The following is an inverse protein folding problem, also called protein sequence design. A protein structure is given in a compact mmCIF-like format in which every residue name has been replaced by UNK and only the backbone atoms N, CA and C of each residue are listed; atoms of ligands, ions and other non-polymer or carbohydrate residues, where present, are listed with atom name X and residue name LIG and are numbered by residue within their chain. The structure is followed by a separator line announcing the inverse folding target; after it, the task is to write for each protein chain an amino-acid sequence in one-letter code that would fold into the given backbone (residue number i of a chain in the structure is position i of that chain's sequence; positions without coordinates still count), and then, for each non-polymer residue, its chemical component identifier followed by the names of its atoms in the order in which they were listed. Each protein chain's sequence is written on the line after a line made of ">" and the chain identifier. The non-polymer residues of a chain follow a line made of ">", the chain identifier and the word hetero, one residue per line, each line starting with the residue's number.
data_IF_683035716574
#
_entry.id   IF_683035716574
#
_cell.length_a   1.000
_cell.length_b   1.000
_cell.length_c   1.000
_cell.angle_alpha   90.00
_cell.angle_beta   90.00
_cell.angle_gamma   90.00
#
_symmetry.space_group_name_H-M   'P 1'
#
loop_
_entity.id
_entity.type
_entity.pdbx_description
1 polymer ?
#
# COMPACT_ATOMS: atom_id res chain seq x y z
N UNK A 1 8.63 3.39 -13.37
CA UNK A 1 7.71 3.20 -12.84
C UNK A 1 7.94 3.96 -11.29
N UNK A 2 6.91 4.32 -10.60
CA UNK A 2 6.79 4.60 -9.42
C UNK A 2 6.51 2.89 -8.99
N UNK A 3 7.41 2.34 -7.59
CA UNK A 3 6.43 1.37 -7.12
C UNK A 3 5.13 1.78 -6.20
N UNK A 4 4.54 0.73 -5.93
CA UNK A 4 3.30 0.72 -4.87
C UNK A 4 3.61 1.60 -3.88
N UNK A 5 5.12 1.35 -3.07
CA UNK A 5 5.25 1.88 -1.80
C UNK A 5 5.38 3.62 -1.75
N UNK A 6 6.17 4.16 -2.89
CA UNK A 6 6.45 4.74 -2.99
C UNK A 6 5.20 5.99 -3.88
N UNK A 7 4.19 5.41 -4.29
CA UNK A 7 2.87 6.01 -4.70
C UNK A 7 1.96 6.02 -3.20
N UNK A 8 2.05 5.30 -2.24
CA UNK A 8 1.84 5.14 -0.53
C UNK A 8 2.15 5.77 0.19
N UNK A 9 3.58 6.53 0.05
CA UNK A 9 4.18 7.30 0.51
C UNK A 9 3.25 8.48 0.73
N UNK A 10 2.41 8.90 -0.46
CA UNK A 10 1.91 10.66 -0.44
C UNK A 10 0.65 10.59 0.13
N UNK A 11 -0.15 9.39 1.07
CA UNK A 11 -1.04 9.22 1.58
C UNK A 11 -0.50 9.58 3.31
N UNK A 12 1.30 9.16 3.88
CA UNK A 12 1.64 9.18 4.92
C UNK A 12 1.19 10.86 5.53
N UNK A 13 0.54 10.33 6.66
CA UNK A 13 -0.04 11.16 7.44
C UNK A 13 0.33 11.36 9.07
N UNK A 14 0.38 12.44 9.82
CA UNK A 14 1.04 12.01 11.53
C UNK A 14 -0.56 11.94 12.20
N UNK A 15 -1.30 12.00 11.51
CA UNK A 15 -2.78 11.93 12.67
C UNK A 15 -3.78 11.43 11.28
N UNK A 16 -3.44 9.86 10.89
CA UNK A 16 -4.50 9.55 9.93
C UNK A 16 -5.89 9.81 10.24
N UNK A 17 -6.05 9.63 9.07
CA UNK A 17 -7.81 10.39 8.60
C UNK A 17 -8.43 8.92 7.93
N UNK A 18 -8.31 8.46 7.18
CA UNK A 18 -8.82 7.14 6.78
C UNK A 18 -8.04 6.06 6.21
N UNK A 19 -8.95 5.34 6.65
CA UNK A 19 -7.77 3.95 6.13
C UNK A 19 -6.54 3.82 5.30
N UNK A 20 -6.71 4.39 4.18
CA UNK A 20 -5.51 4.54 3.74
C UNK A 20 -4.61 5.40 4.09
N UNK A 21 -4.78 6.66 5.17
CA UNK A 21 -3.19 6.55 5.31
C UNK A 21 -3.22 6.54 6.79
N UNK A 22 -3.64 5.40 7.84
CA UNK A 22 -3.40 3.97 8.29
C UNK A 22 -2.76 3.17 7.54
N UNK A 23 -2.92 2.70 6.81
CA UNK A 23 -2.26 1.67 6.07
C UNK A 23 -0.93 1.80 5.36
N UNK A 24 -1.13 3.63 5.25
CA UNK A 24 0.12 4.28 4.38
C UNK A 24 1.40 4.57 5.60
N UNK A 25 1.09 4.70 6.62
CA UNK A 25 1.76 4.44 7.97
C UNK A 25 2.22 3.20 8.65
N UNK A 26 1.15 2.54 8.36
CA UNK A 26 1.92 0.92 8.47
C UNK A 26 3.05 -0.12 7.38
N UNK A 27 2.46 0.47 6.42
CA UNK A 27 3.61 0.46 5.54
C UNK A 27 5.17 0.95 5.56
N UNK A 28 5.04 2.72 6.05
CA UNK A 28 6.60 2.79 6.36
C UNK A 28 7.31 2.56 7.27
N UNK A 29 6.64 2.52 8.69
CA UNK A 29 7.15 1.55 9.59
C UNK A 29 7.70 0.35 9.61
N UNK A 30 7.01 -0.56 8.48
CA UNK A 30 7.80 -1.76 8.09
C UNK A 30 8.83 -1.48 7.12
N UNK A 31 9.92 -2.19 7.67
CA UNK A 31 11.37 -2.56 7.26
C UNK A 31 11.29 -3.64 5.66
N UNK A 32 10.66 -4.22 6.61
CA UNK A 32 10.34 -5.50 5.69
C UNK A 32 9.55 -5.75 4.04
N UNK A 33 8.68 -4.56 4.26
CA UNK A 33 7.89 -4.44 2.68
C UNK A 33 8.69 -4.53 1.60
N UNK A 34 7.76 -4.62 1.10
CA UNK A 34 8.15 -4.45 -0.52
C UNK A 34 8.81 -3.39 -0.91
N UNK A 35 9.62 -2.45 -0.81
CA UNK A 35 9.35 -1.52 -1.25
C UNK A 35 9.72 -0.91 -2.80
N UNK A 36 10.24 -1.73 -3.63
CA UNK A 36 10.41 -1.68 -5.06
C UNK A 36 9.39 -2.08 -5.77
N UNK A 37 8.61 -3.03 -5.29
CA UNK A 37 7.59 -4.17 -6.21
C UNK A 37 6.61 -3.13 -6.63
N UNK A 38 6.02 -3.54 -8.19
CA UNK A 38 4.96 -3.09 -8.63
C UNK A 38 4.63 -3.72 -9.04
N UNK A 39 4.61 -5.17 -8.37
CA UNK A 39 3.41 -6.35 -8.77
C UNK A 39 2.48 -6.81 -7.51
N UNK A 40 1.07 -7.02 -8.16
CA UNK A 40 -0.13 -6.78 -7.33
C UNK A 40 0.45 -8.03 -6.10
N UNK A 41 0.15 -9.26 -7.26
CA UNK A 41 0.38 -10.38 -6.44
C UNK A 41 1.83 -10.78 -5.30
N UNK A 42 2.89 -10.29 -5.69
CA UNK A 42 3.89 -10.28 -4.67
C UNK A 42 3.49 -9.20 -3.67
N UNK A 43 2.64 -7.89 -3.72
CA UNK A 43 2.87 -7.44 -2.45
C UNK A 43 1.07 -8.02 -2.20
N UNK A 44 0.45 -8.11 -2.62
CA UNK A 44 -1.07 -8.98 -1.72
C UNK A 44 -0.43 -10.07 -1.08
N UNK A 45 0.53 -11.00 -1.79
CA UNK A 45 0.93 -12.55 -1.00
C UNK A 45 1.17 -11.87 0.25
N UNK A 46 2.22 -11.07 -0.08
CA UNK A 46 3.30 -10.30 1.65
C UNK A 46 2.14 -9.93 2.63
N UNK A 47 1.39 -9.26 2.32
CA UNK A 47 0.08 -8.75 2.98
C UNK A 47 -0.52 -10.32 3.85
N UNK A 48 -0.81 -11.21 2.68
CA UNK A 48 -2.00 -12.05 3.07
C UNK A 48 -1.04 -12.92 4.49
N UNK A 49 0.46 -13.38 3.71
CA UNK A 49 1.03 -13.96 4.79
C UNK A 49 1.47 -13.24 6.49
N UNK A 50 1.57 -12.03 6.26
CA UNK A 50 1.27 -11.03 7.93
C UNK A 50 0.19 -10.98 8.66
N UNK A 51 -0.17 -11.51 8.76
CA UNK A 51 -1.46 -11.46 10.09
C UNK A 51 -1.86 -9.97 10.47
N UNK A 52 -0.67 -8.96 10.71
CA UNK A 52 -1.19 -7.62 11.49
C UNK A 52 -1.76 -7.32 9.49
N UNK A 53 -1.62 -7.72 8.80
CA UNK A 53 -1.63 -6.90 7.73
C UNK A 53 -3.52 -7.51 6.76
N UNK A 54 -4.11 -8.46 7.67
CA UNK A 54 -4.76 -9.33 6.55
C UNK A 54 -6.69 -8.03 7.22
N UNK A 55 -6.65 -7.61 8.29
CA UNK A 55 -7.40 -6.61 8.18
C UNK A 55 -7.19 -5.38 7.14
N UNK A 56 -6.31 -5.08 6.54
CA UNK A 56 -6.04 -4.06 5.73
C UNK A 56 -6.54 -4.09 4.53
N UNK A 57 -6.83 -5.49 4.07
CA UNK A 57 -6.73 -6.40 2.65
C UNK A 57 -7.75 -5.22 2.20
N UNK A 58 -9.05 -5.09 2.39
CA UNK A 58 -10.13 -4.20 1.73
C UNK A 58 -9.49 -2.95 1.37
N UNK A 59 -8.55 -2.29 2.38
CA UNK A 59 -8.23 -0.73 1.94
C UNK A 59 -6.79 -1.24 0.90
N UNK A 60 -6.27 -2.13 0.86
CA UNK A 60 -4.92 -2.51 -0.09
C UNK A 60 -5.92 -2.53 -1.26
N UNK A 61 -6.76 -3.34 -1.70
CA UNK A 61 -7.32 -3.49 -3.13
C UNK A 61 -7.90 -1.76 -3.52
N UNK A 62 -8.29 -1.10 -2.72
CA UNK A 62 -8.79 0.48 -2.58
C UNK A 62 -7.70 1.08 -3.08
N UNK A 63 -6.43 1.13 -2.34
CA UNK A 63 -5.32 2.01 -2.80
C UNK A 63 -4.49 1.41 -3.80
N UNK A 64 -4.59 -0.21 -4.20
CA UNK A 64 -4.21 -0.47 -5.71
C UNK A 64 -4.77 0.30 -6.73
N UNK A 65 -6.28 0.26 -6.65
CA UNK A 65 -7.00 0.84 -7.97
C UNK A 65 -6.38 2.02 -8.04
N UNK A 66 -6.68 2.89 -7.47
CA UNK A 66 -6.08 4.27 -7.44
C UNK A 66 -4.43 4.75 -8.20
N UNK A 67 -3.73 3.41 -7.45
CA UNK A 67 -2.80 3.42 -7.87
C UNK A 67 -2.32 3.46 -9.74
N UNK A 68 -3.53 1.88 -10.15
CA UNK A 68 -3.14 1.53 -10.77
C UNK A 68 -3.90 3.01 -11.97
N UNK A 69 -5.09 3.41 -11.48
CA UNK A 69 -5.56 4.05 -12.79
C UNK A 69 -4.46 5.70 -12.64
N UNK A 70 -3.68 6.03 -11.37
CA UNK A 70 -2.36 6.87 -11.60
C UNK A 70 -2.00 6.56 -12.19
N UNK A 71 -1.39 5.64 -12.74
CA UNK A 71 0.15 4.89 -13.35
C UNK A 71 -0.26 4.88 -14.43
N UNK A 72 -1.80 3.88 -14.38
CA UNK A 72 -1.71 3.69 -15.80
C UNK A 72 -2.77 4.21 -16.77
N UNK A 73 -3.40 5.11 -15.96
CA UNK A 73 -4.74 6.49 -16.70
C UNK A 73 -4.35 7.16 -17.53
N UNK A 74 -2.81 7.01 -18.38
CA UNK A 74 -2.70 8.13 -19.27
C UNK A 74 -2.78 7.39 -20.93
#
# INVERSE_FOLDING_TARGET
>A
MKSFYHYLLKYRHPKPKDDISEFANQAYEDHSFPKTSTDYHEISSYLELNADYLHTMATFDEAWDQYEAEVHGR
#
